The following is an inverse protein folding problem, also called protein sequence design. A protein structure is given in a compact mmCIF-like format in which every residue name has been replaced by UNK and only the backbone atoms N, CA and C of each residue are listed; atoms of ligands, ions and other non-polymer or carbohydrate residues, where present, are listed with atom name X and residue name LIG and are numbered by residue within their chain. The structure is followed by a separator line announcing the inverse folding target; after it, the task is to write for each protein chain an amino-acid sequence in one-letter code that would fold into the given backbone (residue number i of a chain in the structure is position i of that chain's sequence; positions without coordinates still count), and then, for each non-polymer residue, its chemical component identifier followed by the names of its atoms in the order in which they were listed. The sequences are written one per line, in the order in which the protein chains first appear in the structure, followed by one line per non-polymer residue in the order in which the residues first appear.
data_IF_235302938500
#
_entry.id   IF_235302938500
#
_cell.length_a   1.000
_cell.length_b   1.000
_cell.length_c   1.000
_cell.angle_alpha   90.00
_cell.angle_beta   90.00
_cell.angle_gamma   90.00
#
_symmetry.space_group_name_H-M   'P 1'
#
loop_
_entity.id
_entity.type
_entity.pdbx_description
1 polymer ?
#
# COMPACT_ATOMS: atom_id res chain seq x y z
N UNK A 1 74.64 -10.51 21.22
CA UNK A 1 74.09 -9.60 20.62
C UNK A 1 72.55 -10.05 20.99
N UNK A 2 71.94 -9.82 21.82
CA UNK A 2 70.73 -10.27 22.55
C UNK A 2 69.56 -9.77 22.44
N UNK A 3 68.89 -10.24 21.29
CA UNK A 3 67.33 -9.95 21.19
C UNK A 3 66.74 -10.06 22.12
N UNK A 4 66.25 -8.93 23.06
CA UNK A 4 64.99 -8.81 23.94
C UNK A 4 63.80 -8.77 23.40
N UNK A 5 62.95 -9.59 23.23
CA UNK A 5 61.80 -9.55 22.61
C UNK A 5 60.96 -9.06 24.05
N UNK A 6 60.54 -8.13 24.32
CA UNK A 6 59.35 -7.83 25.19
C UNK A 6 57.86 -8.41 24.48
N UNK A 7 57.36 -8.64 26.05
CA UNK A 7 56.13 -9.31 26.11
C UNK A 7 55.13 -8.53 25.72
N UNK A 8 54.51 -8.71 24.30
CA UNK A 8 53.20 -8.07 24.25
C UNK A 8 51.91 -8.63 24.95
N UNK A 9 51.90 -7.57 25.62
CA UNK A 9 50.76 -7.27 26.46
C UNK A 9 49.54 -6.83 25.64
N UNK A 10 48.44 -8.31 25.03
CA UNK A 10 47.40 -7.79 24.73
C UNK A 10 46.58 -7.45 25.44
N UNK A 11 46.38 -5.99 25.37
CA UNK A 11 45.42 -4.92 25.93
C UNK A 11 44.17 -4.53 25.03
N UNK A 12 43.42 -5.97 24.94
CA UNK A 12 42.75 -6.14 24.08
C UNK A 12 41.57 -8.11 24.19
N UNK A 13 41.30 -7.90 25.66
CA UNK A 13 40.45 -8.83 25.52
C UNK A 13 38.95 -7.91 25.66
N UNK A 14 38.80 -8.44 24.14
CA UNK A 14 37.34 -7.76 24.28
C UNK A 14 36.18 -8.29 25.09
N UNK A 15 36.09 -7.56 25.41
CA UNK A 15 34.41 -7.97 26.83
C UNK A 15 33.16 -8.68 25.85
N UNK A 16 32.37 -9.66 26.55
CA UNK A 16 31.12 -10.12 26.17
C UNK A 16 30.41 -8.87 26.08
N UNK A 17 30.08 -8.29 27.34
CA UNK A 17 29.71 -7.04 27.28
C UNK A 17 29.79 -6.19 26.34
N UNK A 18 30.89 -5.72 26.09
CA UNK A 18 31.46 -4.52 24.70
C UNK A 18 30.85 -5.30 23.55
N UNK A 19 31.21 -6.88 23.08
CA UNK A 19 30.34 -7.04 21.86
C UNK A 19 29.26 -7.25 21.95
N UNK A 20 28.08 -7.05 22.50
CA UNK A 20 26.93 -7.26 22.52
C UNK A 20 26.36 -6.28 22.40
N UNK A 21 26.96 -4.50 23.36
CA UNK A 21 26.54 -3.49 22.80
C UNK A 21 26.92 -3.15 21.91
N UNK A 22 28.02 -3.54 20.82
CA UNK A 22 28.25 -2.99 19.28
C UNK A 22 27.36 -4.17 18.39
N UNK A 23 27.23 -5.14 18.56
CA UNK A 23 26.16 -5.79 17.27
C UNK A 23 24.81 -6.05 18.04
N UNK A 24 24.18 -5.58 19.05
CA UNK A 24 22.78 -5.52 19.20
C UNK A 24 22.36 -3.77 19.64
N UNK A 25 23.28 -3.60 20.64
CA UNK A 25 23.20 -1.47 21.07
C UNK A 25 22.88 -0.77 19.67
N UNK A 26 24.00 -0.82 19.30
CA UNK A 26 24.45 -0.11 17.86
C UNK A 26 23.25 -0.23 16.72
N UNK A 27 22.76 -1.87 16.34
CA UNK A 27 21.87 -1.32 15.38
C UNK A 27 20.37 -0.86 15.88
N UNK A 28 20.02 -1.34 17.29
CA UNK A 28 18.68 -0.70 17.97
C UNK A 28 18.48 0.85 18.14
N UNK A 29 19.92 1.38 18.71
CA UNK A 29 19.72 2.74 19.04
C UNK A 29 19.23 3.36 17.10
N UNK A 30 20.01 2.76 16.53
CA UNK A 30 19.82 3.13 15.11
C UNK A 30 17.96 3.18 14.35
N UNK A 31 17.81 1.87 14.67
CA UNK A 31 16.56 1.99 14.49
C UNK A 31 15.35 2.82 15.42
N UNK A 32 15.91 2.89 16.37
CA UNK A 32 15.28 3.53 17.62
C UNK A 32 15.27 4.88 17.18
N UNK A 33 16.33 5.56 16.72
CA UNK A 33 16.38 7.26 15.89
C UNK A 33 15.55 7.09 14.38
N UNK A 34 15.58 5.72 13.45
CA UNK A 34 14.55 5.99 12.22
C UNK A 34 13.28 6.06 12.65
N UNK A 35 13.04 5.17 13.44
CA UNK A 35 11.63 4.63 14.18
C UNK A 35 10.76 6.39 15.06
N UNK A 36 11.84 6.54 15.54
CA UNK A 36 11.36 7.97 16.20
C UNK A 36 11.39 8.88 15.02
N UNK A 37 12.18 9.32 14.30
CA UNK A 37 11.97 10.10 13.65
C UNK A 37 11.07 9.85 12.18
N UNK A 38 10.99 8.63 12.00
CA UNK A 38 9.58 8.24 11.15
C UNK A 38 8.21 8.26 11.95
N UNK A 39 7.95 8.50 13.06
CA UNK A 39 7.04 8.91 13.95
C UNK A 39 6.46 10.09 13.84
N UNK A 40 7.59 11.05 14.44
CA UNK A 40 7.56 12.53 14.08
C UNK A 40 7.31 12.94 13.11
N UNK A 41 7.65 12.41 11.98
CA UNK A 41 7.36 12.56 10.32
C UNK A 41 5.71 12.73 10.16
N UNK A 42 5.81 13.60 8.84
CA UNK A 42 4.28 13.17 8.42
C UNK A 42 4.28 11.32 8.51
N UNK A 43 2.82 10.70 8.92
CA UNK A 43 3.05 9.58 8.60
C UNK A 43 2.74 8.93 7.56
N UNK A 44 2.11 9.38 6.13
CA UNK A 44 2.24 9.45 5.01
C UNK A 44 3.03 10.29 4.00
N UNK A 45 3.59 9.71 2.96
CA UNK A 45 4.24 10.70 1.58
C UNK A 45 2.93 10.88 1.21
N UNK A 46 2.36 12.45 1.48
CA UNK A 46 0.99 12.75 0.77
C UNK A 46 0.62 13.80 1.64
N UNK A 47 -0.20 15.15 1.76
CA UNK A 47 -1.35 15.47 2.34
C UNK A 47 -2.15 14.56 2.28
N UNK A 48 -2.95 14.12 3.67
CA UNK A 48 -4.01 13.08 3.74
C UNK A 48 -5.00 14.36 3.45
N UNK A 49 -6.44 13.50 2.58
CA UNK A 49 -7.04 14.77 2.18
C UNK A 49 -8.32 15.27 3.79
N UNK A 50 -8.06 16.19 4.26
CA UNK A 50 -9.11 16.23 5.14
C UNK A 50 -10.39 15.48 4.70
N UNK A 51 -10.94 15.23 6.08
CA UNK A 51 -12.42 14.14 5.83
C UNK A 51 -13.28 15.04 5.73
N UNK A 52 -14.23 15.22 5.22
CA UNK A 52 -15.20 15.58 4.16
C UNK A 52 -16.19 15.76 5.56
N UNK A 53 -17.06 16.84 6.13
CA UNK A 53 -18.24 16.62 6.79
C UNK A 53 -19.59 16.80 5.75
N UNK A 54 -20.70 16.49 5.77
CA UNK A 54 -21.94 16.37 5.09
C UNK A 54 -22.55 17.81 5.39
N UNK A 55 -22.28 18.93 6.56
CA UNK A 55 -22.63 20.01 6.20
C UNK A 55 -21.31 21.08 5.16
N UNK A 56 -20.83 20.35 4.99
CA UNK A 56 -19.46 21.36 4.37
C UNK A 56 -19.68 21.27 2.34
N UNK A 57 -19.85 22.08 1.88
CA UNK A 57 -19.82 22.18 0.44
C UNK A 57 -18.67 21.04 0.09
N UNK A 58 -19.16 20.45 -0.99
CA UNK A 58 -18.27 19.34 -2.01
C UNK A 58 -17.47 20.41 -2.36
N UNK A 59 -16.16 20.08 -2.59
CA UNK A 59 -14.96 21.35 -3.41
C UNK A 59 -14.16 20.27 -3.88
N UNK A 60 -14.36 19.18 -4.19
CA UNK A 60 -13.57 17.96 -4.65
C UNK A 60 -13.56 18.23 -6.15
N UNK A 61 -13.00 17.85 -6.75
CA UNK A 61 -13.11 16.91 -8.14
C UNK A 61 -14.30 15.64 -8.26
N UNK A 62 -14.48 15.79 -9.45
CA UNK A 62 -15.75 14.78 -9.34
C UNK A 62 -15.38 13.41 -9.64
N UNK A 63 -15.73 12.50 -8.61
CA UNK A 63 -15.22 11.20 -8.70
C UNK A 63 -16.04 10.00 -8.94
N UNK A 64 -15.63 9.35 -9.87
CA UNK A 64 -16.29 7.76 -9.85
C UNK A 64 -15.80 6.47 -9.15
N UNK A 65 -16.13 5.86 -8.08
CA UNK A 65 -15.61 4.71 -8.17
C UNK A 65 -16.21 3.65 -9.20
N UNK A 66 -15.77 2.78 -9.94
CA UNK A 66 -16.39 1.79 -10.66
C UNK A 66 -16.06 0.48 -9.46
N UNK A 67 -17.28 -0.21 -9.83
CA UNK A 67 -16.60 -1.74 -9.17
C UNK A 67 -15.60 -2.10 -9.83
N UNK A 68 -14.63 -3.43 -9.64
CA UNK A 68 -13.56 -3.67 -10.40
C UNK A 68 -13.83 -5.10 -10.19
N UNK A 69 -14.99 -6.04 -10.15
CA UNK A 69 -14.76 -7.66 -9.36
C UNK A 69 -15.80 -8.31 -10.35
N UNK A 70 -16.17 -7.37 -11.25
CA UNK A 70 -16.87 -7.89 -13.00
C UNK A 70 -15.45 -9.35 -14.05
N UNK A 71 -16.19 -10.43 -13.34
CA UNK A 71 -15.40 -11.20 -14.94
C UNK A 71 -16.82 -11.19 -15.90
N UNK A 72 -15.42 -10.29 -16.92
CA UNK A 72 -15.57 -9.92 -18.09
C UNK A 72 -15.32 -11.44 -19.10
N UNK A 73 -15.00 -12.37 -18.86
CA UNK A 73 -14.38 -13.72 -19.08
C UNK A 73 -15.19 -13.60 -20.61
N UNK A 74 -14.17 -13.60 -21.69
CA UNK A 74 -14.84 -13.99 -23.07
C UNK A 74 -15.36 -15.63 -23.20
N UNK A 75 -16.58 -15.69 -22.45
CA UNK A 75 -17.08 -16.90 -22.55
C UNK A 75 -18.23 -16.77 -24.25
N UNK A 76 -17.42 -16.48 -25.26
CA UNK A 76 -17.93 -16.62 -26.39
C UNK A 76 -18.22 -17.99 -27.59
N UNK A 77 -17.72 -18.90 -27.19
CA UNK A 77 -17.46 -20.08 -27.98
C UNK A 77 -17.85 -21.47 -27.11
N UNK A 78 -19.27 -21.65 -27.50
CA UNK A 78 -19.78 -22.41 -27.42
C UNK A 78 -21.11 -22.33 -27.73
N UNK A 79 -20.52 -22.48 -29.57
CA UNK A 79 -22.02 -23.50 -30.63
C UNK A 79 -22.37 -24.47 -30.35
N UNK A 80 -23.70 -24.89 -29.65
CA UNK A 80 -23.94 -26.00 -29.69
C UNK A 80 -25.69 -25.60 -29.73
N UNK A 81 -26.20 -25.98 -30.81
CA UNK A 81 -27.94 -25.88 -30.66
C UNK A 81 -28.85 -24.74 -30.03
N UNK A 82 -29.44 -24.58 -31.51
CA UNK A 82 -30.88 -24.24 -31.22
C UNK A 82 -31.64 -23.87 -29.87
N UNK A 83 -32.08 -22.86 -29.01
CA UNK A 83 -33.53 -22.20 -29.03
C UNK A 83 -33.68 -20.67 -28.71
N UNK A 84 -34.64 -20.34 -29.66
CA UNK A 84 -34.96 -18.84 -28.92
C UNK A 84 -34.55 -17.72 -29.05
N UNK A 85 -34.54 -16.89 -30.22
CA UNK A 85 -34.99 -15.44 -30.65
C UNK A 85 -34.24 -14.69 -29.50
N UNK A 86 -33.58 -14.49 -28.84
CA UNK A 86 -32.65 -13.64 -28.32
C UNK A 86 -32.38 -12.08 -29.27
N UNK A 87 -32.61 -11.21 -28.77
CA UNK A 87 -32.61 -10.15 -29.87
C UNK A 87 -30.94 -9.78 -29.64
N UNK A 88 -30.61 -9.67 -30.90
CA UNK A 88 -29.47 -9.33 -31.56
C UNK A 88 -29.24 -7.76 -31.25
N UNK A 89 -28.23 -7.03 -30.05
CA UNK A 89 -28.04 -6.21 -30.43
C UNK A 89 -27.62 -5.22 -30.84
N UNK A 90 -28.62 -5.54 -31.93
CA UNK A 90 -28.80 -3.95 -33.17
C UNK A 90 -28.18 -2.62 -32.19
N UNK A 91 -27.32 -2.01 -32.67
CA UNK A 91 -27.47 -0.66 -32.45
C UNK A 91 -28.36 0.50 -32.68
N UNK A 92 -29.76 -0.26 -32.17
CA UNK A 92 -31.27 0.52 -32.19
C UNK A 92 -31.22 1.68 -31.70
N UNK A 93 -31.20 2.97 -31.65
CA UNK A 93 -31.47 3.79 -30.73
C UNK A 93 -32.47 3.92 -29.99
N UNK A 94 -32.25 2.78 -28.97
CA UNK A 94 -33.29 2.74 -28.25
C UNK A 94 -31.83 3.66 -27.06
N UNK A 95 -33.34 5.09 -26.30
CA UNK A 95 -33.08 5.66 -25.30
C UNK A 95 -32.44 4.63 -24.24
N UNK A 96 -31.75 3.76 -23.81
CA UNK A 96 -30.99 3.04 -22.88
C UNK A 96 -31.10 3.30 -21.54
N UNK A 97 -32.02 4.03 -21.10
CA UNK A 97 -32.49 4.47 -20.03
C UNK A 97 -33.04 3.59 -19.09
N UNK A 98 -32.10 2.95 -18.05
CA UNK A 98 -32.57 1.62 -17.24
C UNK A 98 -33.26 2.43 -16.11
N UNK A 99 -33.63 2.00 -14.77
CA UNK A 99 -34.55 2.26 -13.95
C UNK A 99 -33.78 3.33 -13.04
N UNK A 100 -34.45 4.16 -12.25
CA UNK A 100 -34.23 5.53 -11.49
C UNK A 100 -34.60 4.95 -10.04
N UNK A 101 -33.72 5.89 -9.21
CA UNK A 101 -33.88 6.19 -7.90
C UNK A 101 -33.36 6.97 -7.06
N UNK A 102 -34.40 7.93 -6.46
CA UNK A 102 -33.81 9.09 -5.88
C UNK A 102 -34.72 9.23 -4.61
N UNK A 103 -33.77 9.90 -3.55
CA UNK A 103 -34.02 10.57 -2.09
C UNK A 103 -33.82 11.87 -1.69
N UNK A 104 -33.99 11.81 -0.77
CA UNK A 104 -33.59 13.34 -0.08
C UNK A 104 -32.84 13.04 1.69
N UNK A 105 -31.55 13.44 1.47
CA UNK A 105 -31.30 13.08 2.83
C UNK A 105 -31.12 14.38 3.77
#
# INVERSE_FOLDING_TARGET
MDCAVGPIVYRWIVSILETVLIFVGIPLVIYAVIAGLSFLGKPLPGEKPVHYSLPDTWTADPVLWSATDEVTGSGHHHAESSHGDHAAIESARADLIGGRASGKF
#
